data_IF_675644927032
#
_entry.id   IF_675644927032
#
_cell.length_a   1.000
_cell.length_b   1.000
_cell.length_c   1.000
_cell.angle_alpha   90.00
_cell.angle_beta   90.00
_cell.angle_gamma   90.00
#
_symmetry.space_group_name_H-M   'P 1'
#
loop_
_entity.id
_entity.type
_entity.pdbx_description
1 polymer ?
#
# COMPACT_ATOMS: atom_id res chain seq x y z
N UNK A 1 -1.46 -11.59 27.12
CA UNK A 1 -1.60 -12.52 25.59
C UNK A 1 -1.97 -11.36 24.87
N UNK A 2 -2.70 -10.58 24.60
CA UNK A 2 -2.77 -9.68 23.40
C UNK A 2 -1.82 -8.54 22.70
N UNK A 3 -0.91 -8.27 23.60
CA UNK A 3 -0.04 -7.53 23.57
C UNK A 3 1.27 -7.72 22.50
N UNK A 4 1.61 -9.34 23.53
CA UNK A 4 3.00 -10.19 23.01
C UNK A 4 2.50 -11.05 21.87
N UNK A 5 1.03 -11.17 21.25
CA UNK A 5 1.35 -11.71 20.16
C UNK A 5 0.67 -10.07 19.07
N UNK A 6 0.76 -8.97 19.84
CA UNK A 6 0.66 -7.91 18.62
C UNK A 6 2.23 -7.79 18.27
N UNK A 7 2.79 -7.86 19.32
CA UNK A 7 4.39 -7.41 18.85
C UNK A 7 5.44 -8.87 18.10
N UNK A 8 4.62 -9.39 18.44
CA UNK A 8 5.63 -11.11 17.94
C UNK A 8 4.73 -10.27 16.25
N UNK A 9 3.56 -10.23 15.81
CA UNK A 9 2.97 -10.24 14.24
C UNK A 9 3.57 -8.98 13.70
N UNK A 10 4.40 -7.97 14.10
CA UNK A 10 4.71 -6.30 13.95
C UNK A 10 6.52 -7.23 13.49
N UNK A 11 7.04 -7.46 14.48
CA UNK A 11 8.19 -8.18 14.16
C UNK A 11 8.54 -8.60 13.26
N UNK A 12 7.84 -10.17 12.72
CA UNK A 12 7.49 -10.76 11.82
C UNK A 12 7.61 -10.00 10.59
N UNK A 13 6.37 -9.21 10.13
CA UNK A 13 6.17 -8.12 9.10
C UNK A 13 7.42 -7.52 8.58
N UNK A 14 8.16 -6.79 9.21
CA UNK A 14 9.33 -6.06 9.38
C UNK A 14 10.34 -7.15 9.05
N UNK A 15 10.65 -8.31 9.58
CA UNK A 15 11.33 -8.94 9.22
C UNK A 15 10.76 -9.76 7.70
N UNK A 16 10.14 -9.77 7.18
CA UNK A 16 9.21 -10.24 6.18
C UNK A 16 9.57 -8.76 5.01
N UNK A 17 9.39 -8.34 5.28
CA UNK A 17 9.76 -6.53 4.42
C UNK A 17 11.28 -6.48 4.34
N UNK A 18 12.31 -6.85 4.98
CA UNK A 18 13.60 -6.68 4.77
C UNK A 18 13.96 -8.33 4.09
N UNK A 19 13.49 -9.04 3.93
CA UNK A 19 13.90 -10.53 3.47
C UNK A 19 13.16 -10.22 2.11
N UNK A 20 12.53 -9.95 1.95
CA UNK A 20 11.69 -9.00 0.68
C UNK A 20 12.73 -7.84 -0.66
N UNK A 21 13.28 -7.71 0.24
CA UNK A 21 13.90 -6.06 -0.27
C UNK A 21 15.02 -6.29 -0.13
N UNK A 22 15.73 -7.42 0.28
CA UNK A 22 16.98 -7.57 0.22
C UNK A 22 17.69 -7.94 -1.12
N UNK A 23 17.06 -8.74 -2.00
CA UNK A 23 17.67 -8.92 -3.14
C UNK A 23 17.77 -8.19 -4.46
N UNK A 24 17.13 -6.16 -4.13
CA UNK A 24 17.31 -5.59 -4.86
C UNK A 24 18.63 -4.68 -4.68
N UNK A 25 19.40 -5.01 -3.54
CA UNK A 25 20.84 -4.68 -3.52
C UNK A 25 21.78 -5.07 -4.53
N UNK A 26 21.36 -6.15 -4.70
CA UNK A 26 22.10 -6.92 -5.84
C UNK A 26 22.03 -6.92 -7.40
N UNK A 27 21.02 -5.78 -7.74
CA UNK A 27 20.50 -5.32 -8.83
C UNK A 27 21.51 -4.63 -9.99
N UNK A 28 22.13 -3.45 -8.96
CA UNK A 28 22.94 -2.93 -9.40
C UNK A 28 24.41 -2.74 -8.78
N UNK A 29 25.07 -2.17 -10.25
CA UNK A 29 26.39 -2.39 -9.55
C UNK A 29 26.94 -1.02 -9.81
N UNK A 30 28.06 0.06 -9.59
CA UNK A 30 28.29 1.26 -9.47
C UNK A 30 30.01 0.92 -10.62
N UNK A 31 29.56 1.38 -11.88
CA UNK A 31 30.68 1.16 -12.54
C UNK A 31 31.36 3.04 -12.63
N UNK A 32 32.50 2.67 -13.21
CA UNK A 32 33.26 4.02 -13.38
C UNK A 32 32.23 4.57 -14.70
N UNK A 33 32.26 6.08 -15.11
CA UNK A 33 31.66 6.39 -16.18
C UNK A 33 32.40 7.92 -16.11
N UNK A 34 32.72 8.58 -17.54
CA UNK A 34 32.99 9.91 -17.56
C UNK A 34 31.68 10.71 -18.12
N UNK A 35 31.91 11.44 -17.00
CA UNK A 35 30.95 12.84 -17.73
C UNK A 35 32.09 13.50 -18.35
N UNK A 36 30.88 13.73 -19.92
CA UNK A 36 31.50 14.51 -20.85
C UNK A 36 31.53 16.37 -20.70
N UNK A 37 29.73 16.36 -19.27
CA UNK A 37 29.72 17.72 -19.04
C UNK A 37 30.61 18.30 -18.37
N UNK A 38 31.41 17.18 -17.32
CA UNK A 38 32.36 18.31 -16.12
C UNK A 38 33.79 17.53 -16.46
N UNK A 39 33.96 16.38 -17.17
CA UNK A 39 35.78 16.29 -17.48
C UNK A 39 35.94 15.29 -16.44
N UNK A 40 35.08 14.63 -15.68
CA UNK A 40 35.50 14.16 -14.68
C UNK A 40 34.93 12.50 -14.10
N UNK A 41 35.64 11.63 -13.98
CA UNK A 41 34.87 10.14 -13.52
C UNK A 41 34.11 10.06 -12.42
N UNK A 42 32.30 9.84 -13.15
CA UNK A 42 31.60 9.51 -12.36
C UNK A 42 31.34 8.05 -11.60
N UNK A 43 30.58 8.18 -11.32
CA UNK A 43 30.15 6.65 -10.68
C UNK A 43 28.57 6.35 -11.11
N UNK A 44 28.48 5.60 -12.69
CA UNK A 44 27.47 5.42 -12.54
C UNK A 44 26.89 4.45 -11.99
N UNK A 45 25.48 3.95 -12.21
CA UNK A 45 24.70 2.83 -11.72
C UNK A 45 24.36 1.64 -13.11
N UNK A 46 25.09 0.85 -13.33
CA UNK A 46 25.36 -0.32 -14.17
C UNK A 46 24.16 -1.67 -13.56
N UNK A 47 23.57 -2.18 -15.04
CA UNK A 47 22.95 -3.28 -14.43
C UNK A 47 23.67 -4.27 -14.04
N UNK A 48 23.66 -5.05 -12.80
CA UNK A 48 24.39 -6.51 -12.91
C UNK A 48 23.82 -7.77 -13.96
N UNK A 49 24.72 -8.60 -14.23
CA UNK A 49 24.79 -9.76 -15.09
C UNK A 49 22.93 -10.63 -14.99
N UNK A 50 22.51 -10.68 -13.64
CA UNK A 50 21.70 -11.05 -12.78
C UNK A 50 20.32 -10.13 -13.03
N UNK A 51 20.55 -9.27 -13.83
CA UNK A 51 19.16 -8.09 -14.37
C UNK A 51 18.35 -8.49 -14.82
N UNK A 52 18.00 -9.40 -16.40
CA UNK A 52 17.63 -10.01 -17.00
C UNK A 52 16.34 -11.42 -16.41
N UNK A 53 17.04 -11.83 -15.43
CA UNK A 53 16.02 -12.95 -14.87
C UNK A 53 15.86 -12.31 -13.47
N UNK A 54 16.50 -11.45 -12.85
CA UNK A 54 15.76 -10.25 -11.83
C UNK A 54 14.79 -9.90 -11.93
N UNK A 55 14.97 -9.22 -12.86
CA UNK A 55 13.70 -7.85 -13.53
C UNK A 55 12.25 -8.95 -13.24
N UNK A 56 12.31 -9.73 -13.83
CA UNK A 56 11.12 -10.51 -14.45
C UNK A 56 10.04 -10.86 -12.81
N UNK A 57 11.23 -11.96 -11.54
CA UNK A 57 11.02 -11.76 -10.70
C UNK A 57 10.68 -11.07 -9.80
N UNK A 58 11.25 -9.69 -9.82
CA UNK A 58 11.41 -8.69 -9.23
C UNK A 58 9.68 -8.17 -9.67
N UNK A 59 9.62 -7.87 -10.50
CA UNK A 59 8.16 -7.51 -11.18
C UNK A 59 6.67 -8.09 -10.51
N UNK A 60 7.25 -9.23 -10.82
CA UNK A 60 5.80 -10.65 -10.01
C UNK A 60 6.04 -10.98 -8.62
N UNK A 61 7.18 -10.02 -8.03
CA UNK A 61 7.15 -10.51 -6.18
C UNK A 61 6.78 -8.92 -5.84
N UNK A 62 7.11 -7.66 -6.32
CA UNK A 62 7.26 -6.47 -6.05
C UNK A 62 5.49 -6.34 -6.56
N UNK A 63 4.64 -6.91 -7.63
CA UNK A 63 2.88 -7.19 -7.71
C UNK A 63 2.38 -7.80 -6.97
N UNK A 64 2.83 -9.20 -6.92
CA UNK A 64 1.83 -9.78 -5.37
C UNK A 64 2.26 -8.84 -3.98
N UNK A 65 3.49 -9.18 -3.37
CA UNK A 65 3.63 -8.00 -2.49
C UNK A 65 3.20 -6.66 -1.91
N UNK A 66 3.62 -6.21 -2.97
CA UNK A 66 2.72 -4.43 -2.91
C UNK A 66 1.49 -4.11 -3.39
N UNK A 67 0.61 -4.97 -4.12
CA UNK A 67 -0.38 -4.51 -4.80
C UNK A 67 -1.51 -5.35 -4.34
N UNK A 68 -1.35 -7.10 -4.46
CA UNK A 68 -2.37 -7.76 -4.57
C UNK A 68 -2.26 -8.49 -2.73
N UNK A 69 -1.35 -8.40 -2.22
CA UNK A 69 -1.03 -8.73 -0.88
C UNK A 69 -2.53 -7.56 0.04
N UNK A 70 -2.06 -6.44 0.01
CA UNK A 70 -2.25 -5.07 0.93
C UNK A 70 -4.25 -5.23 0.55
N UNK A 71 -4.09 -5.20 -1.19
CA UNK A 71 -5.70 -5.10 -1.51
C UNK A 71 -6.69 -6.53 -1.03
N UNK A 72 -5.99 -7.51 -1.15
CA UNK A 72 -6.73 -8.75 -0.51
C UNK A 72 -6.67 -8.69 1.05
N UNK A 73 -5.45 -8.55 1.61
CA UNK A 73 -5.39 -7.55 3.21
C UNK A 73 -6.63 -6.80 3.25
N UNK A 74 -6.66 -5.94 3.33
CA UNK A 74 -8.04 -4.88 2.76
C UNK A 74 -9.72 -5.50 2.76
N UNK A 75 -9.72 -6.26 1.78
CA UNK A 75 -10.58 -6.76 1.54
C UNK A 75 -11.07 -7.60 2.54
N UNK A 76 -10.63 -8.79 3.01
CA UNK A 76 -10.56 -9.79 4.53
C UNK A 76 -11.26 -9.11 5.15
N UNK A 77 -10.47 -8.02 5.81
CA UNK A 77 -10.46 -6.91 7.14
C UNK A 77 -11.94 -6.00 6.99
N UNK A 78 -12.17 -6.13 5.75
CA UNK A 78 -13.71 -5.32 5.24
C UNK A 78 -14.77 -6.18 5.10
N UNK A 79 -14.49 -7.22 5.05
CA UNK A 79 -15.64 -8.45 5.11
C UNK A 79 -15.60 -8.88 6.44
N UNK A 80 -15.05 -8.90 7.19
CA UNK A 80 -14.74 -9.41 8.75
C UNK A 80 -15.40 -8.06 9.59
N UNK A 81 -14.76 -6.95 9.41
CA UNK A 81 -15.19 -5.80 9.76
C UNK A 81 -17.13 -5.53 9.59
N UNK A 82 -17.38 -5.27 8.27
CA UNK A 82 -18.95 -5.53 7.94
C UNK A 82 -19.71 -6.60 8.79
N UNK A 83 -19.31 -8.01 8.43
CA UNK A 83 -19.87 -8.70 9.68
C UNK A 83 -20.24 -8.89 10.86
N UNK A 84 -18.92 -8.36 11.47
CA UNK A 84 -18.75 -8.12 13.13
C UNK A 84 -19.73 -6.86 13.22
N UNK A 85 -19.84 -5.91 12.51
CA UNK A 85 -20.60 -4.76 12.58
C UNK A 85 -22.25 -4.91 12.01
N UNK A 86 -22.58 -6.37 11.17
CA UNK A 86 -23.88 -6.41 11.28
C UNK A 86 -24.77 -7.39 12.37
N UNK A 87 -23.69 -8.41 13.05
CA UNK A 87 -23.54 -9.10 13.45
C UNK A 87 -24.07 -8.32 15.52
N UNK A 88 -23.71 -7.25 15.50
CA UNK A 88 -23.38 -5.95 16.45
C UNK A 88 -24.62 -5.65 16.65
N UNK A 89 -25.03 -4.64 15.33
CA UNK A 89 -26.62 -4.33 14.80
C UNK A 89 -27.81 -5.26 15.29
N UNK A 90 -27.54 -6.19 14.97
CA UNK A 90 -28.41 -7.62 14.96
C UNK A 90 -28.85 -7.53 16.30
N UNK A 91 -28.10 -7.68 17.16
CA UNK A 91 -28.10 -7.87 18.99
C UNK A 91 -28.44 -6.13 19.46
N UNK A 92 -28.34 -5.53 18.65
CA UNK A 92 -28.41 -3.93 19.38
C UNK A 92 -30.06 -4.18 18.90
N UNK A 93 -30.09 -4.62 17.58
CA UNK A 93 -31.58 -4.23 17.71
C UNK A 93 -32.91 -5.16 18.36
N UNK A 94 -32.62 -6.06 18.77
CA UNK A 94 -32.61 -6.71 19.92
C UNK A 94 -33.35 -6.35 21.07
N UNK A 95 -32.62 -5.51 21.63
CA UNK A 95 -32.27 -4.83 23.05
C UNK A 95 -33.13 -3.56 23.08
N UNK A 96 -33.70 -2.77 21.60
CA UNK A 96 -33.95 -1.84 21.47
C UNK A 96 -36.00 -2.41 21.38
N UNK A 97 -36.04 -2.90 20.75
CA UNK A 97 -37.47 -3.52 20.52
C UNK A 97 -37.91 -3.65 22.43
N UNK A 98 -37.23 -3.86 23.21
CA UNK A 98 -37.18 -3.52 24.62
C UNK A 98 -37.43 -2.13 25.14
N UNK A 99 -37.23 -1.03 24.26
CA UNK A 99 -36.52 -0.06 25.39
C UNK A 99 -37.34 0.77 24.18
N UNK A 100 -37.87 1.70 24.28
CA UNK A 100 -39.14 2.44 23.87
C UNK A 100 -38.67 4.46 23.80
N UNK A 101 -37.53 4.74 24.20
CA UNK A 101 -36.46 5.46 24.84
C UNK A 101 -35.65 5.69 23.90
N UNK A 102 -34.66 5.32 23.22
CA UNK A 102 -33.17 5.36 22.34
C UNK A 102 -33.10 5.45 21.08
N UNK A 103 -34.40 5.88 20.52
CA UNK A 103 -34.41 5.82 19.24
C UNK A 103 -33.05 6.78 17.96
N UNK A 104 -32.73 7.90 19.51
CA UNK A 104 -31.89 8.76 18.92
C UNK A 104 -30.58 8.61 19.30
N UNK A 105 -30.31 7.96 20.02
CA UNK A 105 -28.90 7.43 20.29
C UNK A 105 -28.40 6.61 19.31
N UNK A 106 -29.36 5.43 19.23
CA UNK A 106 -29.29 4.28 17.85
C UNK A 106 -29.20 5.03 16.32
N UNK A 107 -29.78 6.36 15.88
CA UNK A 107 -29.33 7.21 14.72
C UNK A 107 -28.11 7.84 15.26
N UNK A 108 -27.34 8.23 15.82
CA UNK A 108 -26.57 8.48 16.23
C UNK A 108 -25.35 7.83 16.20
N UNK A 109 -25.29 6.37 16.66
CA UNK A 109 -24.50 5.06 16.60
C UNK A 109 -24.85 5.16 14.72
N UNK A 110 -25.27 4.55 14.53
CA UNK A 110 -26.18 4.27 12.88
C UNK A 110 -25.13 5.47 12.15
N UNK A 111 -24.87 6.63 12.21
CA UNK A 111 -24.43 7.62 11.28
C UNK A 111 -23.17 7.84 11.46
N UNK A 112 -22.18 7.38 12.87
CA UNK A 112 -20.90 7.72 13.24
C UNK A 112 -20.72 5.99 12.37
N UNK A 113 -21.46 5.01 12.67
CA UNK A 113 -20.75 3.51 11.81
C UNK A 113 -21.10 4.06 10.25
N UNK A 114 -21.77 4.59 9.51
CA UNK A 114 -21.93 5.07 8.44
C UNK A 114 -20.63 5.60 7.67
N UNK A 115 -20.29 6.73 8.36
CA UNK A 115 -19.03 7.65 8.49
C UNK A 115 -17.87 6.73 8.32
N UNK A 116 -17.89 6.39 9.42
CA UNK A 116 -16.60 5.02 9.66
C UNK A 116 -16.52 4.06 8.04
N UNK A 117 -17.55 3.85 7.70
CA UNK A 117 -17.61 2.75 6.67
C UNK A 117 -17.22 3.77 5.55
N UNK A 118 -17.58 4.40 5.46
CA UNK A 118 -17.22 5.23 3.67
C UNK A 118 -15.85 6.25 4.04
N UNK A 119 -15.31 6.45 5.28
CA UNK A 119 -13.42 6.77 5.06
C UNK A 119 -12.99 5.35 5.15
N UNK A 120 -13.42 4.44 5.60
CA UNK A 120 -12.49 2.96 5.35
C UNK A 120 -12.40 2.22 3.51
N UNK A 121 -13.80 2.74 3.31
CA UNK A 121 -14.08 2.90 1.75
C UNK A 121 -13.32 3.55 0.61
N UNK A 122 -13.15 4.81 0.96
CA UNK A 122 -12.16 5.49 0.83
C UNK A 122 -10.58 5.90 0.54
N UNK A 123 -10.19 5.33 2.07
CA UNK A 123 -8.86 4.55 1.94
C UNK A 123 -8.37 3.51 1.24
N UNK A 124 -9.26 2.71 1.19
CA UNK A 124 -9.08 1.23 0.33
C UNK A 124 -9.20 1.86 -1.34
N UNK A 125 -10.43 2.57 -1.46
CA UNK A 125 -9.68 2.81 -3.53
C UNK A 125 -8.82 3.86 -3.65
N UNK A 126 -8.80 4.47 -2.52
CA UNK A 126 -7.34 5.57 -2.44
C UNK A 126 -6.34 4.87 -3.03
N UNK A 127 -6.43 3.99 -1.82
CA UNK A 127 -5.02 2.98 -2.11
C UNK A 127 -5.00 1.84 -3.17
N UNK A 128 -5.95 1.47 -3.93
CA UNK A 128 -5.87 0.97 -4.78
C UNK A 128 -5.49 1.61 -5.89
N UNK A 129 -5.62 3.01 -6.31
CA UNK A 129 -5.85 3.41 -7.80
C UNK A 129 -4.11 4.33 -7.25
N UNK A 130 -3.67 4.36 -6.59
CA UNK A 130 -2.06 5.18 -6.38
C UNK A 130 -1.35 3.75 -6.27
N UNK A 131 -1.73 2.19 -5.88
CA UNK A 131 -0.83 1.68 -5.56
C UNK A 131 -0.99 0.58 -7.33
N UNK A 132 -2.04 0.45 -8.30
CA UNK A 132 -1.92 0.36 -9.74
C UNK A 132 -1.35 0.96 -10.41
N UNK A 133 -1.07 2.22 -10.08
CA UNK A 133 -0.46 3.28 -11.51
C UNK A 133 1.03 2.84 -11.35
N UNK A 134 1.77 3.09 -10.62
CA UNK A 134 3.00 2.67 -10.52
C UNK A 134 3.60 1.19 -10.60
N UNK A 135 2.69 0.12 -10.49
CA UNK A 135 2.79 -1.32 -11.08
C UNK A 135 2.15 -1.22 -12.48
N UNK A 136 1.61 -0.31 -13.02
CA UNK A 136 0.88 -0.33 -14.37
C UNK A 136 2.48 -0.05 -14.99
N UNK A 137 3.16 0.94 -14.79
CA UNK A 137 4.58 1.66 -15.25
C UNK A 137 5.48 0.64 -15.40
N UNK A 138 5.30 -0.26 -13.84
CA UNK A 138 6.53 -1.40 -13.95
C UNK A 138 6.34 -2.51 -14.77
N UNK A 139 5.23 -2.76 -15.34
CA UNK A 139 4.60 -3.58 -16.46
C UNK A 139 4.67 -3.04 -17.92
N UNK A 140 4.81 -1.84 -18.17
CA UNK A 140 5.18 -1.42 -19.28
C UNK A 140 6.17 -1.26 -19.68
N UNK A 141 7.28 -0.94 -18.70
CA UNK A 141 8.75 -0.62 -18.60
C UNK A 141 9.36 -2.37 -18.84
N UNK A 142 8.80 -3.32 -18.19
CA UNK A 142 9.06 -4.50 -18.75
C UNK A 142 8.74 -5.33 -20.22
N UNK A 143 7.75 -4.55 -20.85
CA UNK A 143 7.58 -5.30 -21.83
C UNK A 143 7.96 -4.62 -23.09
N UNK A 144 7.91 -2.85 -23.03
CA UNK A 144 8.31 -2.05 -24.34
C UNK A 144 9.86 -1.85 -23.97
N UNK A 145 10.79 -1.97 -22.88
CA UNK A 145 11.75 -1.20 -22.73
C UNK A 145 12.33 -0.36 -22.22
N UNK A 146 13.16 0.27 -21.85
CA UNK A 146 13.43 2.01 -21.30
C UNK A 146 13.51 2.78 -22.67
N UNK A 147 13.45 1.92 -23.67
CA UNK A 147 14.45 2.75 -24.74
C UNK A 147 12.58 3.40 -25.73
N UNK A 148 11.83 3.31 -25.17
CA UNK A 148 10.29 3.43 -25.33
C UNK A 148 9.64 4.41 -24.28
N UNK A 149 10.24 4.61 -23.53
CA UNK A 149 10.30 5.57 -22.35
C UNK A 149 10.57 7.01 -22.92
N UNK A 150 9.30 7.89 -23.73
CA UNK A 150 9.33 9.16 -23.62
C UNK A 150 9.46 9.77 -22.33
N UNK A 151 10.20 11.12 -22.60
CA UNK A 151 10.21 12.24 -21.09
C UNK A 151 8.78 12.16 -20.31
N UNK A 152 7.79 12.02 -21.62
CA UNK A 152 6.30 12.23 -20.71
C UNK A 152 5.66 10.63 -19.30
N UNK A 153 6.33 9.52 -19.68
CA UNK A 153 5.93 8.62 -19.25
C UNK A 153 6.76 8.80 -18.01
N UNK A 154 8.33 9.17 -18.26
CA UNK A 154 9.19 9.00 -17.01
C UNK A 154 8.73 10.37 -16.26
N UNK A 155 8.39 11.37 -16.24
CA UNK A 155 7.21 12.18 -15.25
C UNK A 155 6.17 11.26 -14.68
N UNK A 156 5.41 10.58 -15.45
CA UNK A 156 4.29 10.14 -14.58
C UNK A 156 4.88 9.01 -13.90
N UNK A 157 5.60 8.16 -13.86
CA UNK A 157 6.43 7.69 -12.88
C UNK A 157 6.44 8.06 -11.96
N UNK A 158 6.98 9.28 -11.90
CA UNK A 158 7.56 10.05 -10.93
C UNK A 158 6.39 10.80 -9.96
N UNK A 159 5.39 11.17 -10.82
CA UNK A 159 3.93 11.73 -10.07
C UNK A 159 3.37 10.38 -9.19
N UNK A 160 3.62 9.21 -9.80
CA UNK A 160 2.84 8.05 -8.96
C UNK A 160 3.51 7.34 -7.70
N UNK A 161 4.73 7.58 -7.94
CA UNK A 161 5.62 7.20 -6.93
C UNK A 161 5.54 8.68 -6.11
N UNK A 162 5.59 9.59 -5.90
CA UNK A 162 5.17 11.05 -5.10
C UNK A 162 3.54 10.56 -4.34
N UNK A 163 2.46 10.04 -5.62
CA UNK A 163 1.46 10.09 -4.31
C UNK A 163 1.54 8.43 -4.24
N UNK A 164 2.14 7.73 -3.99
CA UNK A 164 2.27 6.56 -3.18
C UNK A 164 2.56 6.89 -1.69
N UNK A 165 3.77 8.06 -1.33
CA UNK A 165 4.25 8.55 -0.52
C UNK A 165 3.09 9.47 0.21
N UNK A 166 2.22 10.73 -0.76
CA UNK A 166 1.19 11.07 -0.20
C UNK A 166 0.20 10.31 0.62
N UNK A 167 -0.16 9.15 0.05
CA UNK A 167 -1.57 8.88 0.24
C UNK A 167 -1.30 8.00 1.60
N UNK A 168 0.48 7.05 2.13
CA UNK A 168 0.90 7.03 2.74
C UNK A 168 1.40 8.14 4.38
N UNK A 169 1.35 9.26 3.66
CA UNK A 169 1.45 10.61 4.66
C UNK A 169 -0.09 10.78 5.12
N UNK A 170 -1.32 10.51 4.16
CA UNK A 170 -2.42 10.86 4.62
C UNK A 170 -3.12 9.89 5.59
N UNK A 171 -2.67 8.90 5.52
CA UNK A 171 -2.97 7.51 5.88
C UNK A 171 -2.89 7.89 7.75
N UNK A 172 -1.38 8.18 7.55
CA UNK A 172 -0.83 8.48 8.76
C UNK A 172 -1.18 9.31 10.00
N UNK A 173 -1.64 10.71 8.90
CA UNK A 173 -2.38 11.96 9.36
C UNK A 173 -3.57 11.40 9.72
N UNK A 174 -4.50 10.93 9.27
CA UNK A 174 -5.73 10.71 9.78
C UNK A 174 -5.75 9.47 10.89
N UNK A 175 -4.38 8.48 10.79
CA UNK A 175 -4.43 7.64 12.49
C UNK A 175 -4.31 8.75 13.24
N UNK A 176 -3.62 9.60 13.34
CA UNK A 176 -2.86 9.92 14.14
C UNK A 176 -3.71 11.64 14.57
N UNK A 177 -4.59 11.51 14.24
CA UNK A 177 -5.47 12.80 14.29
C UNK A 177 -6.46 12.52 15.11
N UNK A 178 -6.79 10.74 14.82
CA UNK A 178 -7.62 10.29 16.16
C UNK A 178 -6.89 10.08 17.20
N UNK A 179 -6.35 10.63 17.95
CA UNK A 179 -5.76 10.64 18.83
C UNK A 179 -6.93 11.83 20.04
N UNK A 180 -7.57 10.94 20.82
CA UNK A 180 -8.73 11.01 21.90
C UNK A 180 -8.91 12.41 22.42
#
# INVERSE_FOLDING_TARGET
NRSINQSNFSGLVIFLCFAVNIPIYFEFTVEKCFDAEHGVEASCPAPTVFRNSFTRYKAILMTLTQTIGPVSTILILSVLTEYRVHRSLKKRRKLFESQKRSRSIVLTEESKEKVSRTVAIFIAVKFLIFRSMPVFFDVYENLYGIESFGVALSILVRISDFMIVLNSATNSLAYFGKKR
#
